data_IF_203367778597
#
_entry.id   IF_203367778597
#
_cell.length_a   1.000
_cell.length_b   1.000
_cell.length_c   1.000
_cell.angle_alpha   90.00
_cell.angle_beta   90.00
_cell.angle_gamma   90.00
#
_symmetry.space_group_name_H-M   'P 1'
#
loop_
_entity.id
_entity.type
_entity.pdbx_description
1 polymer ?
#
# COMPACT_ATOMS: atom_id res chain seq x y z
N UNK A 1 2.01 16.02 -9.72
CA UNK A 1 0.59 14.44 -9.78
C UNK A 1 -0.08 14.62 -11.08
N UNK A 2 -0.04 13.11 -11.22
CA UNK A 2 -1.02 12.65 -12.43
C UNK A 2 -2.68 13.07 -11.73
N UNK A 3 -3.20 13.47 -12.91
CA UNK A 3 -5.13 14.01 -12.09
C UNK A 3 -5.83 12.85 -12.21
N UNK A 4 -5.46 11.88 -13.27
CA UNK A 4 -6.09 10.22 -12.60
C UNK A 4 -5.94 9.82 -11.26
N UNK A 5 -4.79 9.92 -10.79
CA UNK A 5 -4.79 8.93 -9.62
C UNK A 5 -5.10 9.69 -8.70
N UNK A 6 -5.02 11.36 -8.13
CA UNK A 6 -6.03 11.74 -7.54
C UNK A 6 -7.47 11.97 -7.45
N UNK A 7 -8.35 11.89 -8.58
CA UNK A 7 -9.28 11.46 -8.88
C UNK A 7 -9.91 10.05 -8.36
N UNK A 8 -8.89 8.77 -8.30
CA UNK A 8 -9.13 7.62 -7.97
C UNK A 8 -9.35 7.38 -6.53
N UNK A 9 -8.47 8.27 -5.96
CA UNK A 9 -8.49 8.37 -4.48
C UNK A 9 -9.43 9.23 -3.93
N UNK A 10 -9.83 10.36 -4.71
CA UNK A 10 -11.08 10.65 -4.11
C UNK A 10 -12.34 10.05 -4.06
N UNK A 11 -12.36 9.32 -5.29
CA UNK A 11 -13.81 8.63 -5.62
C UNK A 11 -13.78 6.89 -4.81
N UNK A 12 -12.02 6.54 -4.36
CA UNK A 12 -12.39 5.49 -3.80
C UNK A 12 -13.13 5.71 -2.11
N UNK A 13 -13.69 4.44 -2.43
CA UNK A 13 -15.03 4.26 -0.82
C UNK A 13 -14.57 4.07 0.55
N UNK A 14 -13.16 4.15 0.49
CA UNK A 14 -12.06 3.39 1.75
C UNK A 14 -11.76 4.57 2.56
N UNK A 15 -10.89 4.52 3.70
CA UNK A 15 -10.58 5.41 4.76
C UNK A 15 -8.98 5.75 4.83
N UNK A 16 -8.62 4.31 4.37
CA UNK A 16 -6.94 4.12 4.30
C UNK A 16 -6.39 4.12 2.89
N UNK A 17 -5.55 4.88 2.41
CA UNK A 17 -4.64 4.83 1.59
C UNK A 17 -2.92 4.25 1.44
N UNK A 18 -2.39 3.69 1.38
CA UNK A 18 -1.18 2.67 1.44
C UNK A 18 -0.74 2.57 -0.07
N UNK A 19 0.94 2.68 -0.35
CA UNK A 19 1.33 2.47 -1.49
C UNK A 19 2.52 1.31 -0.92
N UNK A 20 1.95 0.17 -2.27
CA UNK A 20 2.83 -0.81 -1.72
C UNK A 20 3.71 -0.88 -3.11
N UNK A 21 4.48 -1.72 -2.22
CA UNK A 21 5.45 -2.53 -3.70
C UNK A 21 4.96 -3.62 -4.66
N UNK A 22 4.90 -4.62 -5.37
CA UNK A 22 4.87 -5.71 -5.60
C UNK A 22 5.33 -6.55 -5.33
N UNK A 23 5.77 -7.76 -4.99
CA UNK A 23 6.69 -9.07 -4.99
C UNK A 23 6.53 -9.22 -6.88
N UNK A 24 7.76 -9.82 -7.04
CA UNK A 24 8.12 -10.20 -8.28
C UNK A 24 7.11 -11.57 -9.03
N UNK A 25 6.36 -11.70 -7.99
CA UNK A 25 5.22 -13.16 -8.46
C UNK A 25 3.65 -11.97 -8.45
N UNK A 26 3.65 -10.85 -8.09
CA UNK A 26 2.50 -10.41 -7.49
C UNK A 26 2.08 -9.40 -9.30
N UNK A 27 1.13 -9.31 -9.79
CA UNK A 27 0.67 -9.40 -10.71
C UNK A 27 -0.50 -8.89 -10.82
N UNK A 28 -1.33 -7.63 -10.63
CA UNK A 28 -2.16 -7.04 -10.46
C UNK A 28 -2.67 -5.93 -11.08
N UNK A 29 -4.30 -6.02 -11.82
CA UNK A 29 -5.25 -4.29 -12.00
C UNK A 29 -5.75 -3.80 -11.20
N UNK A 30 -6.18 -2.83 -11.70
CA UNK A 30 -7.11 -2.15 -10.87
C UNK A 30 -8.34 -2.49 -10.39
N UNK A 31 -8.37 -3.00 -9.14
CA UNK A 31 -9.89 -3.56 -8.47
C UNK A 31 -9.77 -4.90 -8.15
N UNK A 32 -8.18 -5.35 -8.23
CA UNK A 32 -7.90 -6.42 -7.72
C UNK A 32 -8.16 -6.40 -6.21
N UNK A 33 -7.94 -7.54 -5.04
CA UNK A 33 -8.07 -7.62 -3.92
C UNK A 33 -6.60 -8.43 -3.95
N UNK A 34 -5.75 -7.29 -3.41
CA UNK A 34 -3.94 -8.01 -2.73
C UNK A 34 -3.99 -9.14 -1.74
N UNK A 35 -3.39 -9.70 -1.96
CA UNK A 35 -2.90 -10.99 -0.89
C UNK A 35 -2.54 -10.33 -0.05
N UNK A 36 -2.46 -11.29 1.23
CA UNK A 36 -1.86 -10.28 2.62
C UNK A 36 -0.50 -10.94 2.21
N UNK A 37 0.57 -10.15 2.71
CA UNK A 37 1.85 -10.11 2.96
C UNK A 37 2.17 -10.80 4.04
N UNK A 38 3.65 -11.24 4.02
CA UNK A 38 4.52 -12.47 5.10
C UNK A 38 5.16 -11.56 5.84
N UNK A 39 5.16 -12.06 7.53
CA UNK A 39 5.84 -11.54 8.19
C UNK A 39 7.61 -11.77 7.47
N UNK A 40 8.54 -10.78 8.41
CA UNK A 40 10.07 -10.34 8.05
C UNK A 40 10.81 -11.14 8.97
N UNK A 41 11.79 -12.25 8.05
CA UNK A 41 12.17 -13.31 8.44
C UNK A 41 13.71 -12.39 8.95
N UNK A 42 13.88 -11.87 10.12
CA UNK A 42 15.26 -10.75 10.48
C UNK A 42 16.06 -11.37 10.55
N UNK A 43 16.38 -12.48 10.31
CA UNK A 43 17.60 -13.86 10.45
C UNK A 43 18.37 -13.91 9.04
N UNK A 44 17.70 -14.11 8.47
CA UNK A 44 17.95 -14.32 6.81
C UNK A 44 17.51 -13.50 6.03
N UNK A 45 17.41 -12.43 6.73
CA UNK A 45 16.84 -11.02 5.98
C UNK A 45 15.84 -11.05 4.33
N UNK A 46 14.66 -11.76 4.78
CA UNK A 46 13.96 -11.79 3.75
C UNK A 46 12.28 -11.82 3.96
N UNK A 47 11.40 -12.06 2.94
CA UNK A 47 10.04 -12.21 3.78
C UNK A 47 10.06 -13.75 3.90
N UNK A 48 8.60 -14.14 5.06
CA UNK A 48 8.93 -15.29 5.43
C UNK A 48 8.42 -16.51 3.98
N UNK A 49 7.27 -15.95 3.39
CA UNK A 49 6.88 -16.28 2.13
C UNK A 49 7.85 -17.07 1.66
N UNK A 50 9.15 -16.41 1.43
CA UNK A 50 10.77 -17.70 0.91
C UNK A 50 10.97 -18.24 1.91
N UNK A 51 11.10 -18.50 2.76
CA UNK A 51 11.21 -19.53 3.81
C UNK A 51 10.04 -20.85 3.99
N UNK A 52 10.90 -22.23 4.31
CA UNK A 52 9.99 -23.01 5.00
C UNK A 52 8.44 -23.04 5.59
N UNK A 53 8.77 -21.75 6.25
CA UNK A 53 7.62 -21.72 7.46
C UNK A 53 7.24 -20.00 7.40
N UNK A 54 6.38 -20.26 6.38
CA UNK A 54 5.74 -18.85 6.08
C UNK A 54 4.78 -17.94 7.38
N UNK A 55 4.65 -17.14 7.71
CA UNK A 55 4.42 -16.40 8.44
C UNK A 55 3.28 -15.29 7.65
N UNK A 56 2.10 -15.33 7.94
CA UNK A 56 1.05 -14.82 6.78
C UNK A 56 0.20 -13.21 7.69
N UNK A 57 0.90 -12.69 7.33
CA UNK A 57 -0.39 -11.45 7.98
C UNK A 57 -1.50 -10.75 7.55
N UNK A 58 -2.55 -10.09 8.24
CA UNK A 58 -3.82 -10.12 8.58
C UNK A 58 -4.27 -9.44 7.12
N UNK A 59 -3.00 -8.54 6.51
CA UNK A 59 -3.65 -7.95 5.02
C UNK A 59 -2.43 -7.66 4.61
N UNK A 60 -2.59 -6.30 3.57
CA UNK A 60 -1.15 -6.32 2.43
C UNK A 60 -0.23 -4.78 3.23
N UNK A 61 0.58 -5.20 3.66
CA UNK A 61 1.48 -4.48 3.93
C UNK A 61 1.47 -3.22 3.26
N UNK A 62 2.06 -1.56 3.37
CA UNK A 62 2.12 -0.76 2.76
C UNK A 62 2.50 0.46 3.18
N UNK A 63 3.12 1.32 2.89
CA UNK A 63 3.47 2.94 3.17
C UNK A 63 2.46 3.49 3.69
N UNK A 64 2.23 4.12 4.74
CA UNK A 64 0.99 5.11 5.22
C UNK A 64 0.97 6.37 4.60
N UNK A 65 0.27 6.84 3.65
CA UNK A 65 -0.05 7.83 2.97
C UNK A 65 -0.33 9.18 4.32
N UNK A 66 -1.28 9.05 4.97
CA UNK A 66 -2.08 9.73 5.64
C UNK A 66 -2.95 10.60 4.82
N UNK A 67 -3.55 10.37 3.98
CA UNK A 67 -4.31 10.75 3.13
C UNK A 67 -6.07 10.34 3.80
N UNK A 68 -6.77 10.93 3.58
CA UNK A 68 -7.98 10.93 4.08
C UNK A 68 -9.12 11.52 3.13
N UNK A 69 -9.45 10.54 2.55
CA UNK A 69 -9.86 10.63 0.70
C UNK A 69 -11.08 11.78 1.12
N UNK A 70 -12.01 11.54 2.08
CA UNK A 70 -13.39 12.26 2.19
C UNK A 70 -13.04 13.46 2.90
N UNK A 71 -12.26 13.72 3.47
CA UNK A 71 -11.54 15.40 3.99
C UNK A 71 -10.94 15.37 3.57
N UNK A 72 -9.54 15.52 2.56
CA UNK A 72 -8.31 16.10 2.43
C UNK A 72 -8.95 16.81 1.36
N UNK A 73 -8.38 17.30 0.47
CA UNK A 73 -9.24 18.29 -0.93
C UNK A 73 -8.05 17.68 -2.17
N UNK A 74 -7.67 17.95 -3.24
CA UNK A 74 -7.31 17.74 -4.26
C UNK A 74 -5.15 18.35 -4.12
N UNK A 75 -5.41 19.55 -3.22
CA UNK A 75 -4.12 19.54 -3.37
C UNK A 75 -3.47 19.04 -1.76
N UNK A 76 -4.08 19.17 -1.40
CA UNK A 76 -3.46 17.99 -0.21
C UNK A 76 -3.86 16.68 -0.25
N UNK A 77 -4.02 15.89 -0.98
CA UNK A 77 -4.16 15.00 -1.66
C UNK A 77 -3.01 15.03 -2.54
N UNK A 78 -2.88 15.30 -3.21
CA UNK A 78 -1.43 15.97 -3.97
C UNK A 78 -0.25 16.03 -2.95
N UNK A 79 0.13 16.84 -2.30
CA UNK A 79 0.93 17.31 -1.40
C UNK A 79 1.57 15.79 -0.31
N UNK A 80 0.40 15.44 0.45
CA UNK A 80 0.93 14.25 0.85
C UNK A 80 1.31 12.97 0.02
N UNK A 81 0.37 12.47 -1.29
CA UNK A 81 1.05 11.42 -1.92
C UNK A 81 2.51 11.65 -2.44
N UNK A 82 2.69 13.30 -3.15
CA UNK A 82 4.57 13.35 -3.18
C UNK A 82 5.15 13.10 -2.04
N UNK A 83 4.93 13.50 -0.73
CA UNK A 83 5.59 13.18 0.02
C UNK A 83 6.13 11.82 0.47
N UNK A 84 4.60 11.15 0.51
CA UNK A 84 5.05 9.65 0.75
C UNK A 84 5.46 8.52 -0.34
N UNK A 85 5.58 9.25 -1.38
CA UNK A 85 6.06 8.96 -2.76
C UNK A 85 7.77 8.80 -2.50
N UNK A 86 8.27 10.05 -1.75
CA UNK A 86 9.42 10.46 -1.87
C UNK A 86 10.10 9.60 -0.74
N UNK A 87 9.54 9.40 0.38
CA UNK A 87 9.72 9.02 1.74
C UNK A 87 9.78 7.29 1.21
N UNK A 88 9.18 7.11 0.69
CA UNK A 88 9.00 5.19 0.32
C UNK A 88 10.31 4.59 -0.48
N UNK A 89 10.70 5.34 -1.33
CA UNK A 89 12.29 5.44 -1.59
C UNK A 89 11.96 3.95 -2.65
N UNK A 90 11.01 4.04 -3.66
CA UNK A 90 10.54 3.09 -4.80
C UNK A 90 11.86 2.13 -5.32
N UNK A 91 11.77 0.82 -5.39
CA UNK A 91 12.09 -0.01 -6.19
C UNK A 91 11.10 -0.87 -6.96
N UNK A 92 10.68 -0.94 -8.40
CA UNK A 92 9.95 -2.18 -8.93
C UNK A 92 8.61 -1.81 -9.26
N UNK A 93 7.92 -2.51 -9.51
CA UNK A 93 6.15 -2.31 -9.33
C UNK A 93 5.47 -1.74 -8.65
N UNK A 94 5.25 -0.35 -8.49
CA UNK A 94 4.22 0.11 -7.29
C UNK A 94 2.92 0.50 -7.36
N UNK A 95 1.80 -0.20 -6.54
CA UNK A 95 0.49 0.10 -6.87
C UNK A 95 0.08 1.53 -5.64
N UNK A 96 -1.10 1.79 -5.69
CA UNK A 96 -1.90 2.52 -4.31
C UNK A 96 -2.98 1.45 -4.23
N UNK A 97 -3.13 1.02 -2.95
CA UNK A 97 -4.13 0.10 -2.22
C UNK A 97 -4.86 1.36 -1.10
N UNK A 98 -6.05 0.52 -1.22
CA UNK A 98 -6.42 1.06 -0.28
C UNK A 98 -7.82 -0.11 0.28
N UNK A 99 -8.29 0.11 1.52
CA UNK A 99 -9.24 -0.43 2.31
C UNK A 99 -9.42 0.34 3.90
N UNK A 100 -10.28 -0.48 4.80
CA UNK A 100 -11.70 0.26 5.67
C UNK A 100 -10.80 -0.39 7.03
N UNK A 101 -9.77 -1.40 6.80
CA UNK A 101 -9.29 -1.87 8.55
C UNK A 101 -7.61 -2.00 8.24
N UNK A 102 -7.00 -1.54 9.18
CA UNK A 102 -5.88 -1.06 9.27
C UNK A 102 -5.83 -2.06 10.93
N UNK A 103 -4.12 -2.80 10.53
CA UNK A 103 -3.36 -3.07 11.92
C UNK A 103 -1.92 -2.02 11.81
N UNK A 104 -1.25 -1.52 12.47
CA UNK A 104 0.32 -1.24 12.77
C UNK A 104 0.73 -2.24 12.46
N UNK A 105 2.24 -2.17 11.46
CA UNK A 105 2.96 -3.10 11.41
C UNK A 105 4.30 -2.53 11.66
N UNK A 106 5.58 -2.91 11.91
CA UNK A 106 6.83 -2.86 12.66
C UNK A 106 7.42 -1.49 12.49
N UNK A 107 7.29 -1.12 11.26
CA UNK A 107 8.12 0.21 10.87
C UNK A 107 7.06 1.60 11.24
N UNK A 108 7.47 2.76 11.63
CA UNK A 108 6.86 4.09 12.15
C UNK A 108 5.71 4.40 10.41
N UNK A 109 5.87 4.21 9.60
CA UNK A 109 5.21 4.25 8.25
C UNK A 109 4.22 3.12 7.73
N UNK A 110 4.37 1.47 8.33
CA UNK A 110 3.98 0.60 8.06
C UNK A 110 2.55 0.16 8.52
N UNK A 111 1.41 0.20 7.33
CA UNK A 111 -0.03 -0.20 7.72
C UNK A 111 -0.02 -1.66 6.70
N UNK A 112 -0.98 -2.23 7.87
CA UNK A 112 -1.58 -4.06 7.11
C UNK A 112 -2.99 -3.63 7.01
N UNK A 113 -3.16 -3.30 5.64
CA UNK A 113 -4.73 -3.88 5.72
C UNK A 113 -5.35 -4.81 5.11
N UNK A 114 -5.86 -5.05 5.62
CA UNK A 114 -6.92 -6.46 5.32
C UNK A 114 -8.17 -6.16 3.94
N UNK A 115 -8.07 -6.91 3.34
CA UNK A 115 -8.67 -6.88 2.37
C UNK A 115 -8.41 -6.04 1.28
N UNK A 116 -7.31 -5.42 1.01
CA UNK A 116 -6.71 -4.25 0.54
C UNK A 116 -7.23 -4.30 -1.12
N UNK A 117 -7.44 -3.39 -1.76
CA UNK A 117 -7.99 -3.24 -2.70
C UNK A 117 -6.81 -2.22 -3.89
N UNK A 118 -6.32 -2.51 -4.74
CA UNK A 118 -5.40 -2.00 -6.03
C UNK A 118 -6.55 -1.06 -6.91
N UNK A 119 -6.26 0.67 -6.32
CA UNK A 119 -6.96 1.28 -6.78
C UNK A 119 -6.35 2.14 -8.00
N UNK A 120 -5.26 2.23 -8.22
CA UNK A 120 -4.05 2.36 -9.34
C UNK A 120 -2.59 1.77 -9.06
N UNK A 121 -2.51 1.79 -10.63
CA UNK A 121 -0.86 1.10 -10.93
C UNK A 121 0.08 2.73 -10.83
N UNK A 122 1.28 2.68 -10.09
CA UNK A 122 2.45 3.56 -10.81
C UNK A 122 3.13 2.95 -11.74
N UNK A 123 3.25 3.31 -13.03
CA UNK A 123 4.13 2.64 -13.87
C UNK A 123 5.29 4.13 -14.32
#
# INVERSE_FOLDING_TARGET
MNNSLISAIENCNYNYIGIRHLADDEHYEVGDWCRNSYDWDYEQDCSTFETENPIELPGACAYNTGIVPNWDDPEEISEKLEKSLADANYYGTTVIIAGDRIEYGNDDHEIIIADAVVISILA
#
